data_IF_493046713987
#
_entry.id   IF_493046713987
#
_cell.length_a   1.000
_cell.length_b   1.000
_cell.length_c   1.000
_cell.angle_alpha   90.00
_cell.angle_beta   90.00
_cell.angle_gamma   90.00
#
_symmetry.space_group_name_H-M   'P 1'
#
loop_
_entity.id
_entity.type
_entity.pdbx_description
1 polymer ?
#
# COMPACT_ATOMS: atom_id res chain seq x y z
N UNK A 1 1.82 14.00 5.38
CA UNK A 1 0.37 14.10 4.84
C UNK A 1 -0.13 13.19 5.66
N UNK A 2 -2.03 13.53 5.47
CA UNK A 2 -2.01 11.93 6.31
C UNK A 2 -2.37 11.08 5.92
N UNK A 3 -2.26 9.91 6.80
CA UNK A 3 -2.33 8.52 6.47
C UNK A 3 -3.98 8.13 5.93
N UNK A 4 -3.97 7.44 5.02
CA UNK A 4 -4.86 6.64 4.18
C UNK A 4 -5.31 5.41 4.94
N UNK A 5 -6.32 5.54 5.74
CA UNK A 5 -7.54 3.78 6.16
C UNK A 5 -7.79 3.68 4.69
N UNK A 6 -7.60 2.31 4.44
CA UNK A 6 -8.49 1.43 3.64
C UNK A 6 -9.41 0.04 4.33
N UNK A 7 -10.29 1.30 4.32
CA UNK A 7 -11.38 0.39 5.55
C UNK A 7 -12.28 -0.71 4.25
N UNK A 8 -12.37 -1.99 4.31
CA UNK A 8 -12.87 -2.87 3.78
C UNK A 8 -13.48 -4.07 4.71
N UNK A 9 -15.13 -4.48 4.89
CA UNK A 9 -15.31 -5.33 5.70
C UNK A 9 -13.96 -6.33 6.44
N UNK A 10 -14.00 -6.36 7.32
CA UNK A 10 -12.66 -6.65 8.13
C UNK A 10 -11.94 -5.65 9.08
N UNK A 11 -10.60 -6.09 9.31
CA UNK A 11 -9.62 -5.83 10.05
C UNK A 11 -9.11 -4.60 8.91
N UNK A 12 -8.98 -3.61 9.09
CA UNK A 12 -8.40 -2.23 8.09
C UNK A 12 -7.01 -2.27 7.95
N UNK A 13 -6.78 -1.92 6.76
CA UNK A 13 -4.79 -1.69 6.39
C UNK A 13 -5.00 0.22 6.76
N UNK A 14 -3.66 0.27 7.35
CA UNK A 14 -3.05 1.41 6.79
C UNK A 14 -1.70 1.83 6.01
N UNK A 15 -2.26 2.89 5.10
CA UNK A 15 -0.98 3.29 4.50
C UNK A 15 -0.25 4.68 5.26
N UNK A 16 0.77 4.89 5.29
CA UNK A 16 1.88 6.09 6.09
C UNK A 16 2.50 6.50 4.44
N UNK A 17 1.97 8.17 4.20
CA UNK A 17 3.13 8.66 3.80
C UNK A 17 4.77 9.12 4.09
N UNK A 18 4.00 9.14 5.58
CA UNK A 18 5.59 10.04 6.11
C UNK A 18 6.18 8.55 6.21
N UNK A 19 6.30 7.26 6.26
CA UNK A 19 6.87 6.40 6.20
C UNK A 19 7.49 6.29 4.73
N UNK A 20 6.62 6.14 3.52
CA UNK A 20 7.38 5.48 2.39
C UNK A 20 8.07 7.19 1.89
N UNK A 21 7.63 8.46 1.63
CA UNK A 21 8.24 9.51 1.16
C UNK A 21 9.66 9.72 1.93
N UNK A 22 10.37 8.50 3.18
CA UNK A 22 11.62 9.00 3.27
C UNK A 22 12.41 8.27 2.55
N UNK A 23 12.18 6.95 1.78
CA UNK A 23 12.71 6.50 0.85
C UNK A 23 12.22 7.26 -1.08
N UNK A 24 10.99 6.93 -0.61
CA UNK A 24 10.59 6.83 -2.03
C UNK A 24 10.47 8.23 -2.68
N UNK A 25 10.09 8.99 -3.94
CA UNK A 25 9.66 10.15 -4.47
C UNK A 25 8.04 9.66 -4.78
N UNK A 26 6.92 10.99 -5.28
CA UNK A 26 6.14 11.14 -5.11
C UNK A 26 5.94 10.32 -6.45
N UNK A 27 6.54 10.38 -7.46
CA UNK A 27 6.08 9.74 -8.66
C UNK A 27 6.28 8.38 -9.08
N UNK A 28 7.20 8.08 -7.98
CA UNK A 28 6.99 6.47 -7.51
C UNK A 28 6.28 5.62 -7.63
N UNK A 29 5.23 6.28 -6.89
CA UNK A 29 3.89 5.63 -6.78
C UNK A 29 2.91 6.58 -7.22
N UNK A 30 2.93 7.71 -8.05
CA UNK A 30 1.49 8.62 -8.64
C UNK A 30 2.72 8.90 -10.04
N UNK A 31 1.45 8.84 -11.37
CA UNK A 31 -0.01 8.12 -11.10
C UNK A 31 -0.05 6.51 -11.25
N UNK A 32 1.20 5.84 -11.47
CA UNK A 32 1.89 4.69 -11.84
C UNK A 32 0.97 3.50 -10.85
N UNK A 33 1.20 3.56 -9.72
CA UNK A 33 0.09 2.47 -9.15
C UNK A 33 -0.77 3.35 -8.55
N UNK A 34 -1.31 4.55 -7.66
CA UNK A 34 -2.48 4.99 -7.78
C UNK A 34 -2.46 6.06 -7.88
N UNK A 35 -3.57 6.91 -7.92
CA UNK A 35 -4.26 8.20 -8.25
C UNK A 35 -4.04 8.67 -7.40
N UNK A 36 -3.94 10.27 -7.10
CA UNK A 36 -3.35 11.02 -6.18
C UNK A 36 -5.25 11.43 -5.60
N UNK A 37 -5.80 10.20 -4.94
CA UNK A 37 -7.35 10.21 -4.98
C UNK A 37 -7.80 8.89 -3.98
N UNK A 38 -7.56 8.90 -2.86
CA UNK A 38 -8.16 8.22 -1.69
C UNK A 38 -9.24 7.19 -2.16
N UNK A 39 -9.31 6.05 -1.85
CA UNK A 39 -10.29 5.44 -2.32
C UNK A 39 -10.75 4.85 -3.88
N UNK A 40 -9.80 5.06 -4.82
CA UNK A 40 -10.26 4.66 -6.16
C UNK A 40 -9.84 3.88 -7.11
N UNK A 41 -8.72 2.99 -5.65
CA UNK A 41 -8.18 1.59 -6.06
C UNK A 41 -8.42 0.80 -5.48
N UNK A 42 -9.65 -0.08 -5.79
CA UNK A 42 -9.73 -1.31 -4.87
C UNK A 42 -8.87 -2.24 -5.64
N UNK A 43 -8.21 -2.73 -3.80
CA UNK A 43 -7.26 -3.85 -3.78
C UNK A 43 -7.81 -4.98 -2.95
N UNK A 44 -7.32 -5.93 -3.90
CA UNK A 44 -8.16 -7.22 -3.34
C UNK A 44 -6.93 -8.72 -3.16
N UNK A 45 -7.15 -9.31 -2.59
CA UNK A 45 -5.83 -10.44 -2.14
C UNK A 45 -5.57 -11.12 -3.50
N UNK A 46 -6.21 -10.75 -4.58
CA UNK A 46 -5.68 -11.53 -6.09
C UNK A 46 -4.43 -10.62 -6.21
N UNK A 47 -4.74 -9.13 -6.05
CA UNK A 47 -3.67 -8.48 -6.06
C UNK A 47 -2.67 -8.47 -5.79
N UNK A 48 -2.46 -8.89 -4.52
CA UNK A 48 -1.34 -8.95 -3.77
C UNK A 48 -0.53 -10.40 -4.53
N UNK A 49 -0.77 -11.16 -4.81
CA UNK A 49 -0.49 -12.64 -5.51
C UNK A 49 0.60 -12.29 -6.84
N UNK A 50 -0.48 -11.01 -7.62
CA UNK A 50 -0.05 -10.37 -9.15
C UNK A 50 1.24 -9.31 -8.71
N UNK A 51 1.45 -9.05 -7.46
CA UNK A 51 2.48 -8.22 -7.38
C UNK A 51 2.02 -6.24 -7.73
N UNK A 52 0.95 -6.42 -7.51
CA UNK A 52 0.44 -4.86 -7.66
C UNK A 52 0.36 -4.06 -6.42
N UNK A 53 0.67 -3.11 -6.52
CA UNK A 53 -0.23 -2.11 -5.87
C UNK A 53 1.70 -1.96 -4.40
N UNK A 54 0.60 -2.20 -2.86
CA UNK A 54 1.78 -2.55 -2.04
C UNK A 54 2.88 -3.43 -2.48
N UNK A 55 2.48 -4.78 -3.15
CA UNK A 55 3.00 -5.85 -3.45
C UNK A 55 4.08 -6.09 -4.64
N UNK A 56 4.18 -4.41 -5.37
CA UNK A 56 5.08 -4.03 -6.13
C UNK A 56 6.09 -3.60 -5.57
N UNK A 57 6.15 -3.63 -4.55
CA UNK A 57 7.42 -3.28 -3.45
C UNK A 57 7.42 -4.20 -2.26
N UNK A 58 6.45 -4.21 -1.95
CA UNK A 58 6.35 -5.32 -0.76
C UNK A 58 6.16 -6.91 -0.87
N UNK A 59 7.48 -7.65 -0.29
CA UNK A 59 7.18 -9.36 -0.56
C UNK A 59 8.39 -9.74 -0.50
N UNK A 60 8.74 -11.36 -0.54
CA UNK A 60 9.92 -12.01 -0.58
C UNK A 60 10.90 -11.24 -1.85
N UNK A 61 12.31 -11.28 -1.17
CA UNK A 61 12.95 -10.52 -2.20
C UNK A 61 12.71 -8.92 -2.90
N UNK A 62 11.92 -8.34 -2.14
CA UNK A 62 11.62 -7.22 -2.44
C UNK A 62 12.30 -5.73 -1.77
N UNK A 63 11.91 -4.72 -1.89
CA UNK A 63 12.41 -3.49 -0.86
C UNK A 63 12.11 -4.07 0.03
N UNK A 64 10.80 -4.03 0.83
CA UNK A 64 10.50 -4.87 2.27
C UNK A 64 9.78 -5.69 2.35
N UNK A 65 9.62 -6.11 3.33
CA UNK A 65 8.79 -7.59 3.55
C UNK A 65 7.65 -7.36 4.00
N UNK A 66 6.56 -8.16 4.06
CA UNK A 66 5.54 -8.45 4.48
C UNK A 66 4.20 -8.79 5.28
N UNK A 67 3.97 -8.70 6.25
CA UNK A 67 2.92 -9.50 6.65
C UNK A 67 2.03 -9.17 7.36
N UNK A 68 0.97 -9.45 7.63
CA UNK A 68 -0.82 -9.01 7.66
C UNK A 68 -1.05 -8.10 8.45
N UNK A 69 0.16 -8.41 9.79
CA UNK A 69 0.14 -7.00 10.71
C UNK A 69 0.57 -5.76 10.09
N UNK A 70 1.22 -5.82 9.49
CA UNK A 70 2.30 -4.84 9.21
C UNK A 70 0.99 -3.33 8.41
N UNK A 71 0.52 -3.87 7.81
CA UNK A 71 -0.45 -3.30 7.20
C UNK A 71 -1.82 -2.94 8.22
N UNK A 72 -2.17 -3.94 8.54
CA UNK A 72 -3.48 -4.37 9.07
C UNK A 72 -3.60 -4.40 10.82
N UNK A 73 -2.89 -3.04 11.01
CA UNK A 73 -2.31 -2.89 12.55
C UNK A 73 -3.83 -2.30 13.46
N UNK A 74 -4.92 -2.02 12.92
CA UNK A 74 -5.63 -1.55 13.32
C UNK A 74 -6.69 -2.21 14.21
#
# INVERSE_FOLDING_TARGET
MKDIVIQKAGNPARFSHNTHVQTFECDTCHFSLFKMKAGTTLITFKDHKSDKYCFSCHGENKAAPFSCELCHSL
#
